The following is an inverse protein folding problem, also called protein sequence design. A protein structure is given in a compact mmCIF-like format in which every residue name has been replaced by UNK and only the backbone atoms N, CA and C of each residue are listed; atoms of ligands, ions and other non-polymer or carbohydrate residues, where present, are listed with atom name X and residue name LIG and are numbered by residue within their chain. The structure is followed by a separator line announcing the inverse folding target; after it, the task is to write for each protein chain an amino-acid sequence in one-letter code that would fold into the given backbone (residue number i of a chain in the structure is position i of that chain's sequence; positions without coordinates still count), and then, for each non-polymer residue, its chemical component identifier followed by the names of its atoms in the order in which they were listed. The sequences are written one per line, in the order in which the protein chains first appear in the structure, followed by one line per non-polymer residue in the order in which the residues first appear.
data_IF_443166330533
#
_entry.id   IF_443166330533
#
_cell.length_a   1.000
_cell.length_b   1.000
_cell.length_c   1.000
_cell.angle_alpha   90.00
_cell.angle_beta   90.00
_cell.angle_gamma   90.00
#
_symmetry.space_group_name_H-M   'P 1'
#
loop_
_entity.id
_entity.type
_entity.pdbx_description
1 polymer ?
#
# COMPACT_ATOMS: atom_id res chain seq x y z
N UNK A 1 17.29 7.34 -11.81
CA UNK A 1 16.44 8.34 -12.68
C UNK A 1 16.02 9.14 -10.81
N UNK A 2 16.52 9.96 -11.19
CA UNK A 2 15.90 10.86 -10.02
C UNK A 2 14.87 11.53 -9.84
N UNK A 3 13.95 11.55 -10.63
CA UNK A 3 12.52 11.75 -11.05
C UNK A 3 11.33 10.89 -10.23
N UNK A 4 11.59 9.55 -10.38
CA UNK A 4 11.03 8.49 -9.94
C UNK A 4 10.77 8.49 -8.18
N UNK A 5 11.91 9.28 -7.46
CA UNK A 5 12.41 9.20 -5.58
C UNK A 5 11.29 10.61 -5.42
N UNK A 6 11.68 11.69 -6.25
CA UNK A 6 10.78 12.52 -5.69
C UNK A 6 9.38 12.87 -6.14
N UNK A 7 9.02 11.95 -7.09
CA UNK A 7 7.00 11.87 -7.88
C UNK A 7 6.70 11.06 -6.64
N UNK A 8 7.29 10.13 -6.17
CA UNK A 8 7.22 8.95 -4.79
C UNK A 8 7.00 10.38 -3.78
N UNK A 9 7.98 10.67 -3.39
CA UNK A 9 8.13 11.67 -2.00
C UNK A 9 7.15 12.67 -2.00
N UNK A 10 6.60 13.56 -3.51
CA UNK A 10 5.49 14.14 -3.69
C UNK A 10 4.98 13.65 -3.43
N UNK A 11 3.76 12.44 -3.70
CA UNK A 11 2.82 11.51 -3.82
C UNK A 11 2.47 11.13 -1.97
N UNK A 12 3.77 10.60 -1.04
CA UNK A 12 3.35 10.91 0.18
C UNK A 12 3.26 12.02 0.86
N UNK A 13 3.35 13.61 0.50
CA UNK A 13 3.57 14.73 1.07
C UNK A 13 4.97 15.09 1.75
N UNK A 14 6.08 14.43 1.64
CA UNK A 14 6.87 14.36 1.98
C UNK A 14 7.67 15.47 1.94
N UNK A 15 7.96 15.81 0.57
CA UNK A 15 8.20 17.34 -0.58
C UNK A 15 6.79 18.41 -0.87
N UNK A 16 6.89 19.22 -1.31
CA UNK A 16 5.84 20.06 -2.17
C UNK A 16 6.18 20.11 -3.76
N UNK A 17 5.47 21.21 -4.03
CA UNK A 17 5.82 20.84 -6.12
C UNK A 17 6.67 21.71 -6.32
N UNK A 18 7.16 22.05 -5.49
CA UNK A 18 8.81 23.41 -4.98
C UNK A 18 10.02 21.90 -5.56
N UNK A 19 9.70 20.88 -4.35
CA UNK A 19 10.74 19.96 -4.03
C UNK A 19 11.44 20.18 -2.80
N UNK A 20 10.42 21.54 -2.04
CA UNK A 20 10.89 21.24 -0.41
C UNK A 20 10.18 20.48 0.20
N UNK A 21 11.14 20.16 1.42
CA UNK A 21 10.85 19.05 2.51
C UNK A 21 9.94 20.05 3.21
N UNK A 22 8.11 18.92 3.32
CA UNK A 22 7.30 19.50 3.82
C UNK A 22 7.55 19.38 5.52
N UNK A 23 6.62 20.17 6.71
CA UNK A 23 6.61 19.98 7.96
C UNK A 23 6.30 18.31 8.44
N UNK A 24 5.43 17.61 7.59
CA UNK A 24 5.51 16.12 8.14
C UNK A 24 6.67 15.80 7.30
N UNK A 25 7.14 16.07 6.68
CA UNK A 25 8.17 15.43 6.09
C UNK A 25 9.78 15.51 6.91
N UNK A 26 9.70 16.84 7.73
CA UNK A 26 10.58 16.97 8.86
C UNK A 26 10.56 16.20 9.65
N UNK A 27 9.30 15.74 10.57
CA UNK A 27 8.64 14.82 11.50
C UNK A 27 9.14 13.64 11.43
N UNK A 28 8.97 13.52 10.40
CA UNK A 28 9.74 12.04 10.05
C UNK A 28 10.85 12.29 10.37
N UNK A 29 12.08 13.08 9.67
CA UNK A 29 13.54 12.78 9.40
C UNK A 29 13.92 12.96 10.89
N UNK A 30 13.43 13.81 11.51
CA UNK A 30 13.94 14.33 13.04
C UNK A 30 13.86 12.82 13.74
N UNK A 31 12.54 11.92 13.48
CA UNK A 31 12.20 10.86 14.59
C UNK A 31 13.12 9.66 14.10
N UNK A 32 13.36 9.90 12.58
CA UNK A 32 14.18 8.67 12.29
C UNK A 32 15.66 9.10 12.38
N UNK A 33 16.44 10.58 12.05
CA UNK A 33 17.57 10.66 11.78
C UNK A 33 18.18 11.28 12.96
N UNK A 34 17.10 11.18 14.21
CA UNK A 34 17.61 11.77 15.80
C UNK A 34 18.90 10.44 16.44
N UNK A 35 18.56 9.18 15.64
CA UNK A 35 19.74 8.29 15.78
C UNK A 35 20.66 7.94 15.12
N UNK A 36 20.47 8.66 13.45
CA UNK A 36 21.26 8.15 12.65
C UNK A 36 21.35 9.17 11.71
N UNK A 37 23.05 9.23 11.25
CA UNK A 37 22.98 10.38 10.02
C UNK A 37 22.66 9.76 8.46
N UNK A 38 21.92 10.84 8.03
CA UNK A 38 21.16 10.21 6.39
C UNK A 38 21.94 8.92 5.81
N UNK A 39 23.08 9.41 5.32
CA UNK A 39 23.87 8.84 4.50
C UNK A 39 24.20 7.61 4.91
N UNK A 40 24.58 7.08 6.28
CA UNK A 40 25.00 6.16 7.29
C UNK A 40 23.62 5.39 6.88
N UNK A 41 22.12 5.63 7.34
CA UNK A 41 20.77 5.33 7.23
C UNK A 41 20.68 4.80 6.11
N UNK A 42 21.22 5.52 4.81
CA UNK A 42 20.36 4.79 3.51
C UNK A 42 21.66 3.65 3.04
N UNK A 43 22.80 3.81 3.53
CA UNK A 43 23.53 3.03 3.52
C UNK A 43 23.60 1.31 3.95
N UNK A 44 22.51 1.24 5.67
CA UNK A 44 22.42 0.04 5.49
C UNK A 44 20.68 -0.26 4.91
N UNK A 45 19.83 1.30 4.59
CA UNK A 45 18.56 0.58 3.87
C UNK A 45 19.31 0.04 2.58
N UNK A 46 20.08 0.33 2.26
CA UNK A 46 20.65 -0.61 0.88
C UNK A 46 21.07 -2.20 1.02
N UNK A 47 21.09 -2.67 2.50
CA UNK A 47 21.92 -3.51 3.20
C UNK A 47 20.40 -4.56 2.96
N UNK A 48 19.12 -4.02 3.16
CA UNK A 48 17.51 -4.86 2.97
C UNK A 48 17.76 -4.84 1.53
N UNK A 49 17.71 -4.41 0.88
CA UNK A 49 18.30 -5.14 -0.39
C UNK A 49 17.97 -6.54 -0.60
N UNK A 50 16.95 -7.38 -1.28
CA UNK A 50 16.96 -9.00 -1.57
C UNK A 50 16.82 -9.67 -0.27
N UNK A 51 16.53 -8.54 0.94
CA UNK A 51 16.35 -9.36 2.22
C UNK A 51 14.92 -10.02 2.18
N UNK A 52 14.93 -10.76 3.13
CA UNK A 52 14.08 -12.01 3.67
C UNK A 52 13.36 -11.38 4.67
N UNK A 53 12.12 -11.02 4.75
CA UNK A 53 10.85 -10.66 6.45
C UNK A 53 10.65 -9.86 5.36
N UNK A 54 9.86 -9.16 6.88
CA UNK A 54 8.80 -7.65 6.33
C UNK A 54 9.90 -6.04 6.79
N UNK A 55 9.92 -5.16 6.28
CA UNK A 55 10.61 -4.27 6.19
C UNK A 55 10.54 -3.65 7.90
N UNK A 56 9.29 -3.49 8.57
CA UNK A 56 9.22 -3.15 9.80
C UNK A 56 9.69 -4.13 10.88
N UNK A 57 9.45 -5.41 10.24
CA UNK A 57 10.41 -6.85 11.27
C UNK A 57 11.67 -6.39 11.16
N UNK A 58 12.34 -5.92 10.17
CA UNK A 58 13.82 -5.71 10.05
C UNK A 58 14.65 -4.29 10.92
N UNK A 59 13.50 -3.33 10.26
CA UNK A 59 12.81 -2.01 11.11
C UNK A 59 12.14 -1.43 11.79
N UNK A 60 12.07 -2.16 13.34
CA UNK A 60 10.85 -1.57 14.20
C UNK A 60 10.96 -0.01 14.51
N UNK A 61 11.54 0.43 14.01
CA UNK A 61 11.51 2.25 13.99
C UNK A 61 10.45 2.34 13.51
N UNK A 62 10.28 2.04 11.94
CA UNK A 62 8.83 2.22 11.10
C UNK A 62 7.96 1.83 11.62
N UNK A 63 7.18 0.86 12.46
CA UNK A 63 6.27 0.51 12.70
C UNK A 63 5.37 1.09 12.89
N UNK A 64 5.44 2.11 14.09
CA UNK A 64 4.89 3.27 13.98
C UNK A 64 4.36 4.35 12.98
N UNK A 65 5.55 4.85 11.94
CA UNK A 65 5.42 5.49 11.02
C UNK A 65 5.33 4.76 9.63
N UNK A 66 5.33 3.40 9.58
CA UNK A 66 5.27 2.80 8.41
C UNK A 66 3.73 3.07 7.73
N UNK A 67 2.46 2.91 8.96
CA UNK A 67 1.44 2.72 8.71
C UNK A 67 1.29 4.15 8.54
N UNK A 68 1.28 4.82 9.16
CA UNK A 68 0.87 6.50 9.37
C UNK A 68 1.33 6.94 7.72
N UNK A 69 3.00 6.06 7.64
CA UNK A 69 3.02 7.00 5.72
C UNK A 69 2.17 6.26 4.88
N UNK A 70 2.22 4.92 4.85
CA UNK A 70 1.25 3.80 3.93
C UNK A 70 0.01 4.66 4.07
N UNK A 71 -0.52 4.91 4.78
CA UNK A 71 -1.95 6.07 5.04
C UNK A 71 -2.31 6.76 4.24
N UNK A 72 -0.76 7.87 4.03
CA UNK A 72 -0.56 9.04 3.39
C UNK A 72 -0.92 9.10 1.80
N UNK A 73 -0.40 7.73 1.17
CA UNK A 73 -0.91 7.31 -0.08
C UNK A 73 -2.94 7.04 0.15
N UNK A 74 -3.47 7.85 -0.73
CA UNK A 74 -4.83 8.02 -0.70
C UNK A 74 -5.93 6.66 -0.98
N UNK A 75 -5.23 5.48 -1.85
CA UNK A 75 -5.50 4.28 -1.83
C UNK A 75 -5.50 3.45 -0.81
N UNK A 76 -4.91 3.69 0.37
CA UNK A 76 -4.99 2.81 1.53
C UNK A 76 -5.93 3.02 2.52
N UNK A 77 -6.27 4.10 2.85
CA UNK A 77 -7.57 4.35 4.03
C UNK A 77 -8.82 3.79 3.37
N UNK A 78 -9.33 4.01 2.29
CA UNK A 78 -10.41 2.66 1.38
C UNK A 78 -10.09 1.63 1.52
N UNK A 79 -8.79 0.74 1.47
CA UNK A 79 -8.91 -0.48 1.65
C UNK A 79 -9.08 -0.77 2.93
N UNK A 80 -8.19 -0.10 4.13
CA UNK A 80 -8.86 -0.26 5.31
C UNK A 80 -9.85 -0.02 6.18
N UNK A 81 -11.07 0.79 5.35
CA UNK A 81 -12.05 0.60 5.47
C UNK A 81 -12.58 -0.18 5.66
N UNK A 82 -12.66 -1.20 4.19
CA UNK A 82 -13.31 -2.55 3.42
C UNK A 82 -13.24 -3.39 4.50
N UNK A 83 -11.73 -3.49 4.57
CA UNK A 83 -11.19 -4.82 5.56
C UNK A 83 -11.61 -5.14 7.05
N UNK A 84 -11.86 -3.30 7.76
CA UNK A 84 -12.34 -3.15 9.02
C UNK A 84 -13.82 -4.19 9.06
N UNK A 85 -14.65 -2.93 7.76
CA UNK A 85 -16.02 -3.56 8.03
C UNK A 85 -16.30 -4.87 7.00
N UNK A 86 -15.80 -5.69 6.60
CA UNK A 86 -15.85 -6.86 6.23
C UNK A 86 -15.32 -8.25 6.60
N UNK A 87 -13.94 -7.76 7.29
CA UNK A 87 -12.77 -8.73 7.33
C UNK A 87 -11.68 -8.90 6.45
N UNK A 88 -11.42 -10.29 6.83
CA UNK A 88 -10.07 -10.84 5.69
C UNK A 88 -10.87 -10.84 4.57
N UNK A 89 -10.34 -10.23 2.72
CA UNK A 89 -11.22 -10.46 1.59
C UNK A 89 -10.12 -10.74 0.67
N UNK A 90 -10.66 -11.48 -0.29
CA UNK A 90 -10.09 -12.17 -1.59
C UNK A 90 -10.25 -11.02 -2.31
N UNK A 91 -9.01 -10.70 -3.11
CA UNK A 91 -9.01 -9.44 -3.91
C UNK A 91 -10.56 -9.38 -4.56
N UNK A 92 -11.30 -10.34 -5.43
CA UNK A 92 -12.00 -9.67 -5.92
C UNK A 92 -13.49 -9.81 -5.04
N UNK A 93 -13.21 -9.83 -3.70
CA UNK A 93 -14.43 -9.33 -3.22
C UNK A 93 -13.64 -8.04 -2.73
N UNK A 94 -12.41 -7.53 -2.61
CA UNK A 94 -12.15 -6.27 -1.88
C UNK A 94 -12.02 -5.43 -3.12
N UNK A 95 -11.93 -5.88 -4.58
CA UNK A 95 -12.08 -4.48 -5.95
C UNK A 95 -13.37 -4.26 -5.89
N UNK A 96 -14.47 -5.44 -5.66
CA UNK A 96 -16.03 -5.60 -5.69
C UNK A 96 -16.30 -4.69 -4.66
N UNK A 97 -16.27 -4.20 -3.44
CA UNK A 97 -16.25 -3.64 -2.29
C UNK A 97 -16.19 -2.12 -2.44
N UNK A 98 -14.63 -2.21 -3.34
CA UNK A 98 -14.04 -0.79 -3.71
C UNK A 98 -14.89 0.00 -4.37
N UNK A 99 -15.38 -0.92 -5.41
CA UNK A 99 -16.04 -0.29 -6.59
C UNK A 99 -17.46 0.10 -6.19
N UNK A 100 -18.14 -0.78 -5.42
CA UNK A 100 -19.20 0.25 -4.62
C UNK A 100 -18.47 1.43 -3.84
N UNK A 101 -18.00 1.63 -2.99
CA UNK A 101 -17.71 2.46 -2.20
C UNK A 101 -16.95 3.76 -2.80
N UNK A 102 -15.76 3.49 -3.67
CA UNK A 102 -14.70 4.02 -3.76
C UNK A 102 -14.73 3.74 -5.30
N UNK A 103 -14.93 4.03 -6.47
CA UNK A 103 -14.87 3.84 -7.66
C UNK A 103 -13.29 3.97 -8.66
N UNK A 104 -13.23 5.15 -8.04
CA UNK A 104 -11.68 5.77 -8.56
C UNK A 104 -10.56 4.92 -8.48
N UNK A 105 -10.58 4.53 -7.22
CA UNK A 105 -9.46 3.79 -6.47
C UNK A 105 -9.18 2.23 -7.08
N UNK A 106 -11.23 2.11 -7.24
CA UNK A 106 -11.07 0.31 -7.78
C UNK A 106 -10.24 0.60 -9.13
N UNK A 107 -10.99 1.26 -9.93
CA UNK A 107 -10.35 1.54 -11.71
C UNK A 107 -9.04 1.87 -11.83
N UNK A 108 -8.57 2.83 -10.92
CA UNK A 108 -7.45 3.40 -11.21
C UNK A 108 -6.10 2.36 -10.41
N UNK A 109 -6.31 1.76 -9.69
CA UNK A 109 -5.20 0.97 -8.89
C UNK A 109 -5.47 -0.70 -9.43
N UNK A 110 -6.42 -1.34 -9.12
CA UNK A 110 -6.77 -2.44 -9.47
C UNK A 110 -7.16 -2.88 -10.69
N UNK A 111 -8.12 -2.46 -11.19
CA UNK A 111 -8.60 -3.16 -12.43
C UNK A 111 -8.06 -2.59 -14.17
N UNK A 112 -7.56 -2.67 -15.39
CA UNK A 112 -6.84 -3.11 -16.26
C UNK A 112 -7.85 -2.40 -17.14
N UNK A 113 -6.96 -0.88 -17.75
CA UNK A 113 -8.23 -0.09 -18.75
C UNK A 113 -8.93 -0.80 -19.69
N UNK A 114 -10.37 -0.46 -19.57
CA UNK A 114 -11.01 -0.93 -20.26
C UNK A 114 -12.05 -2.40 -20.11
N UNK A 115 -11.87 -3.23 -18.56
CA UNK A 115 -12.36 -4.26 -17.99
C UNK A 115 -14.09 -3.44 -17.71
N UNK A 116 -13.80 -2.08 -16.79
CA UNK A 116 -14.84 -1.55 -16.21
C UNK A 116 -15.09 -0.35 -16.49
N UNK A 117 -16.07 0.49 -17.45
CA UNK A 117 -16.02 2.18 -17.77
C UNK A 117 -16.82 2.32 -16.25
N UNK A 118 -17.83 1.32 -15.18
CA UNK A 118 -18.47 2.02 -13.99
C UNK A 118 -18.60 0.50 -13.23
N UNK A 119 -19.07 0.97 -11.92
CA UNK A 119 -19.21 -0.24 -11.15
C UNK A 119 -20.09 -1.11 -11.20
N UNK A 120 -21.29 -0.95 -12.06
CA UNK A 120 -22.13 -1.73 -12.97
C UNK A 120 -22.34 -2.17 -13.57
N UNK A 121 -20.62 -2.49 -14.47
CA UNK A 121 -20.34 -3.20 -15.62
C UNK A 121 -19.78 -4.46 -14.87
N UNK A 122 -19.04 -4.09 -13.77
CA UNK A 122 -18.88 -5.27 -12.96
C UNK A 122 -19.47 -6.86 -12.76
N UNK A 123 -19.42 -7.75 -13.64
CA UNK A 123 -20.36 -8.64 -13.67
C UNK A 123 -20.03 -10.21 -12.75
N UNK A 124 -20.56 -10.92 -12.46
CA UNK A 124 -19.86 -11.97 -12.07
C UNK A 124 -19.18 -13.10 -12.72
N UNK A 125 -17.66 -13.48 -11.88
CA UNK A 125 -16.88 -13.60 -12.78
C UNK A 125 -15.44 -12.63 -13.63
N UNK A 126 -16.21 -11.47 -13.43
CA UNK A 126 -15.05 -10.38 -14.15
C UNK A 126 -13.50 -10.57 -13.36
N UNK A 127 -13.75 -10.40 -11.82
CA UNK A 127 -12.86 -10.23 -10.93
C UNK A 127 -12.30 -11.50 -10.83
N UNK A 128 -12.53 -13.03 -11.36
CA UNK A 128 -11.53 -13.67 -10.99
C UNK A 128 -10.74 -14.35 -12.14
N UNK A 129 -10.66 -12.99 -13.04
CA UNK A 129 -9.85 -13.39 -13.78
C UNK A 129 -9.05 -12.65 -13.62
N UNK A 130 -7.50 -13.18 -13.29
CA UNK A 130 -6.19 -12.16 -13.52
C UNK A 130 -5.98 -11.39 -14.29
N UNK A 131 -6.30 -11.32 -15.59
CA UNK A 131 -6.31 -10.47 -16.44
C UNK A 131 -7.31 -9.37 -16.69
N UNK A 132 -7.73 -9.29 -15.54
CA UNK A 132 -8.58 -7.99 -15.28
C UNK A 132 -7.97 -6.77 -14.21
N UNK A 133 -6.77 -7.60 -13.97
CA UNK A 133 -6.20 -6.58 -12.63
C UNK A 133 -4.71 -6.06 -13.28
N UNK A 134 -4.41 -4.68 -12.61
CA UNK A 134 -3.01 -4.21 -12.52
C UNK A 134 -2.13 -5.39 -12.10
N UNK A 135 -2.07 -6.24 -12.22
CA UNK A 135 -1.12 -7.29 -11.89
C UNK A 135 0.03 -6.46 -11.17
N UNK A 136 1.00 -5.83 -11.65
CA UNK A 136 1.97 -5.34 -11.31
C UNK A 136 1.95 -4.16 -9.81
N UNK A 137 0.66 -2.93 -10.35
CA UNK A 137 0.16 -2.23 -9.29
C UNK A 137 -0.05 -2.62 -8.43
N UNK A 138 -1.32 -3.82 -8.25
CA UNK A 138 -1.83 -4.48 -7.25
C UNK A 138 -0.85 -4.75 -6.41
N UNK A 139 0.04 -6.04 -6.66
CA UNK A 139 1.16 -6.48 -6.23
C UNK A 139 2.21 -5.33 -5.56
N UNK A 140 2.28 -4.78 -6.22
CA UNK A 140 3.43 -3.99 -5.21
C UNK A 140 2.34 -2.89 -4.25
N UNK A 141 1.34 -2.07 -4.38
CA UNK A 141 0.48 -1.92 -3.48
C UNK A 141 0.50 -3.03 -2.29
N UNK A 142 -0.12 -4.23 -2.42
CA UNK A 142 -0.21 -4.59 -1.30
C UNK A 142 1.01 -5.29 -0.62
N UNK A 143 2.53 -5.19 -1.73
CA UNK A 143 4.10 -5.37 -1.07
C UNK A 143 4.13 -3.91 0.14
N UNK A 144 3.68 -2.94 -0.42
CA UNK A 144 3.94 -1.92 0.19
C UNK A 144 3.29 -1.83 1.61
N UNK A 145 1.69 -2.12 1.47
CA UNK A 145 1.07 -2.34 2.70
C UNK A 145 1.52 -3.17 3.48
N UNK A 146 1.92 -4.20 3.39
CA UNK A 146 2.88 -5.89 4.15
C UNK A 146 3.78 -5.48 4.39
N UNK A 147 4.97 -4.16 4.18
CA UNK A 147 6.24 -4.45 4.51
C UNK A 147 6.10 -3.14 5.37
N UNK A 148 5.05 -2.70 5.40
CA UNK A 148 4.87 -1.13 6.54
C UNK A 148 3.58 -1.81 7.91
N UNK A 149 3.43 -2.66 7.65
CA UNK A 149 2.49 -3.54 8.81
C UNK A 149 0.95 -2.56 8.96
N UNK A 150 0.72 -2.60 7.79
CA UNK A 150 -0.73 -2.48 7.60
C UNK A 150 -1.41 -3.75 7.48
N UNK A 151 -1.14 -4.90 6.18
CA UNK A 151 -1.60 -5.92 6.29
C UNK A 151 -0.71 -7.16 6.53
N UNK A 152 -1.13 -8.25 7.16
CA UNK A 152 -0.37 -9.24 7.64
C UNK A 152 0.07 -10.50 6.29
N UNK A 153 -0.32 -10.33 5.53
CA UNK A 153 -0.21 -11.79 4.41
C UNK A 153 0.36 -10.79 3.05
N UNK A 154 1.58 -11.51 3.00
CA UNK A 154 2.45 -10.71 1.72
C UNK A 154 1.92 -11.34 -0.17
N UNK A 155 1.86 -10.56 -0.66
CA UNK A 155 1.20 -10.65 -2.46
C UNK A 155 1.69 -11.36 -2.66
N UNK A 156 1.03 -11.82 -3.80
CA UNK A 156 1.21 -12.80 -4.87
C UNK A 156 2.75 -12.28 -5.60
N UNK A 157 3.31 -12.78 -6.37
CA UNK A 157 4.61 -12.40 -7.54
C UNK A 157 3.16 -12.11 -8.97
N UNK A 158 3.73 -10.98 -9.40
CA UNK A 158 3.38 -10.48 -10.60
C UNK A 158 3.05 -11.39 -11.79
N UNK A 159 3.57 -12.26 -11.70
CA UNK A 159 3.23 -13.29 -12.85
C UNK A 159 2.24 -14.55 -12.61
N UNK A 160 2.10 -14.82 -11.09
CA UNK A 160 1.34 -15.53 -10.52
C UNK A 160 0.19 -15.11 -10.00
N UNK A 161 -0.63 -13.88 -10.10
CA UNK A 161 -1.35 -13.03 -9.50
C UNK A 161 -2.57 -14.25 -9.62
N UNK A 162 -3.19 -14.75 -8.78
CA UNK A 162 -4.11 -15.52 -8.68
C UNK A 162 -5.24 -15.24 -7.53
N UNK A 163 -6.49 -13.97 -8.50
CA UNK A 163 -7.64 -13.43 -7.47
C UNK A 163 -8.21 -14.43 -6.47
N UNK A 164 -8.25 -15.29 -6.31
CA UNK A 164 -9.45 -16.33 -5.39
C UNK A 164 -7.68 -16.69 -4.32
N UNK A 165 -6.79 -16.64 -4.57
CA UNK A 165 -5.36 -16.86 -3.80
C UNK A 165 -4.91 -15.78 -2.97
N UNK A 166 -5.24 -14.65 -3.53
CA UNK A 166 -4.85 -13.10 -2.84
C UNK A 166 -5.33 -12.54 -1.73
N UNK A 167 -5.26 -13.39 -0.92
CA UNK A 167 -6.34 -12.76 0.39
C UNK A 167 -5.51 -11.52 0.92
N UNK A 168 -6.19 -10.36 1.31
CA UNK A 168 -6.01 -9.68 2.15
C UNK A 168 -6.31 -9.71 3.54
N UNK A 169 -5.75 -8.90 4.46
CA UNK A 169 -6.57 -8.80 5.74
C UNK A 169 -5.09 -7.90 6.54
N UNK A 170 -6.12 -6.85 7.72
CA UNK A 170 -5.49 -6.16 8.47
C UNK A 170 -4.47 -7.20 9.81
N UNK A 171 -3.53 -6.32 9.64
CA UNK A 171 -2.83 -6.31 11.30
C UNK A 171 -3.50 -6.11 12.02
N UNK A 172 -3.70 -7.35 13.14
CA UNK A 172 -4.20 -6.94 14.41
C UNK A 172 -4.08 -5.65 15.34
N UNK A 173 -3.00 -4.73 14.96
CA UNK A 173 -2.92 -3.58 15.55
C UNK A 173 -3.71 -2.31 15.25
N UNK A 174 -4.05 -2.61 13.80
CA UNK A 174 -4.80 -1.55 12.81
C UNK A 174 -6.61 -2.16 13.05
N UNK A 175 -6.87 -2.84 13.23
CA UNK A 175 -8.21 -3.71 13.65
C UNK A 175 -8.75 -2.86 15.19
N UNK A 176 -7.51 -2.11 16.06
CA UNK A 176 -8.14 -1.33 17.30
C UNK A 176 -8.16 -0.43 17.99
N UNK A 177 -8.16 0.47 15.98
CA UNK A 177 -8.24 2.00 16.14
C UNK A 177 -9.25 2.95 15.82
N UNK A 178 -10.63 1.58 16.56
CA UNK A 178 -12.16 1.81 16.20
C UNK A 178 -13.02 2.08 17.62
N UNK A 179 -12.20 2.03 18.21
CA UNK A 179 -12.47 1.83 20.19
C UNK A 179 -12.35 3.26 21.35
N UNK A 180 -13.09 4.05 20.81
CA UNK A 180 -13.14 4.88 21.86
C UNK A 180 -14.61 4.43 23.05
#
# INVERSE_FOLDING_TARGET
MAGAAKLGARAFGLIDTDGEVTSWGWELLENILEQTHPEAYLKELKQLQNSRGRFVEQRPEWESFGGSVARRYGATEPVIEQLQKYGPLELPDLVSRLAEDHWNIANRLFLKDGVAESPEEITDGILWDSDSYRGAGVCQFKGILYHFGVINMPGSSTDYLDPGADHWELEPHINHEGGI
#
